data_IF_895188349043
#
_entry.id   IF_895188349043
#
_cell.length_a   1.000
_cell.length_b   1.000
_cell.length_c   1.000
_cell.angle_alpha   90.00
_cell.angle_beta   90.00
_cell.angle_gamma   90.00
#
_symmetry.space_group_name_H-M   'P 1'
#
loop_
_entity.id
_entity.type
_entity.pdbx_description
1 polymer ?
#
# COMPACT_ATOMS: atom_id res chain seq x y z
N UNK A 1 32.07 -1.50 -29.72
CA UNK A 1 31.16 -1.56 -28.57
C UNK A 1 31.01 -3.00 -27.60
N UNK A 2 31.89 -3.05 -26.77
CA UNK A 2 31.69 -4.02 -25.35
C UNK A 2 30.07 -3.99 -25.25
N UNK A 3 29.39 -4.94 -25.55
CA UNK A 3 27.87 -5.26 -24.89
C UNK A 3 28.29 -5.62 -23.63
N UNK A 4 28.06 -4.74 -22.89
CA UNK A 4 28.16 -5.51 -21.34
C UNK A 4 27.09 -6.80 -21.16
N UNK A 5 27.27 -7.74 -20.93
CA UNK A 5 26.28 -8.74 -20.59
C UNK A 5 25.98 -8.11 -19.30
N UNK A 6 24.28 -8.00 -19.17
CA UNK A 6 23.91 -7.45 -17.55
C UNK A 6 24.30 -8.52 -16.91
N UNK A 7 25.12 -8.21 -15.97
CA UNK A 7 25.66 -9.25 -14.68
C UNK A 7 24.12 -9.88 -14.27
N UNK A 8 24.52 -11.14 -14.55
CA UNK A 8 24.16 -12.46 -13.92
C UNK A 8 23.35 -12.16 -12.36
N UNK A 9 21.85 -11.64 -12.21
CA UNK A 9 21.49 -11.69 -11.01
C UNK A 9 21.73 -12.60 -10.27
N UNK A 10 22.43 -13.18 -8.93
CA UNK A 10 22.01 -14.12 -8.46
C UNK A 10 20.57 -14.70 -7.75
N UNK A 11 20.30 -16.08 -7.87
CA UNK A 11 18.95 -16.64 -7.53
C UNK A 11 18.24 -16.43 -5.71
N UNK A 12 19.42 -16.63 -4.99
CA UNK A 12 19.45 -16.01 -3.96
C UNK A 12 18.86 -14.79 -3.57
N UNK A 13 19.75 -13.90 -4.50
CA UNK A 13 19.71 -12.61 -4.10
C UNK A 13 17.59 -12.27 -4.22
N UNK A 14 17.73 -13.01 -5.66
CA UNK A 14 16.12 -12.39 -5.99
C UNK A 14 15.04 -12.97 -5.45
N UNK A 15 15.17 -13.92 -4.51
CA UNK A 15 14.30 -14.73 -3.32
C UNK A 15 14.54 -13.36 -2.01
N UNK A 16 15.30 -12.67 -1.63
CA UNK A 16 15.63 -12.24 -0.70
C UNK A 16 14.93 -11.23 -0.91
N UNK A 17 14.89 -10.49 -2.19
CA UNK A 17 14.41 -9.51 -2.88
C UNK A 17 12.78 -9.21 -2.68
N UNK A 18 12.62 -10.28 -3.47
CA UNK A 18 11.06 -11.06 -3.40
C UNK A 18 10.35 -11.44 -2.09
N UNK A 19 10.88 -11.81 -0.94
CA UNK A 19 10.67 -11.90 0.22
C UNK A 19 10.60 -10.06 0.96
N UNK A 20 11.15 -9.66 0.77
CA UNK A 20 11.50 -8.06 1.17
C UNK A 20 9.98 -7.55 1.06
N UNK A 21 9.92 -8.20 -0.55
CA UNK A 21 8.81 -6.73 -0.88
C UNK A 21 7.29 -7.58 -0.84
N UNK A 22 7.30 -8.53 -0.64
CA UNK A 22 6.57 -9.40 0.11
C UNK A 22 5.55 -8.78 1.65
N UNK A 23 6.84 -8.38 2.34
CA UNK A 23 6.93 -7.76 3.77
C UNK A 23 6.23 -6.50 3.27
N UNK A 24 6.53 -5.89 2.44
CA UNK A 24 6.05 -4.56 2.50
C UNK A 24 4.65 -4.62 1.43
N UNK A 25 4.49 -5.47 0.86
CA UNK A 25 3.02 -5.75 0.69
C UNK A 25 2.09 -5.86 1.68
N UNK A 26 2.49 -6.91 2.77
CA UNK A 26 1.54 -7.21 3.87
C UNK A 26 1.30 -5.93 4.54
N UNK A 27 2.45 -4.90 4.62
CA UNK A 27 2.25 -3.76 5.29
C UNK A 27 1.28 -2.94 4.91
N UNK A 28 1.40 -2.93 3.44
CA UNK A 28 0.52 -1.65 2.44
C UNK A 28 -0.61 -2.26 2.75
N UNK A 29 -1.17 -3.51 2.27
CA UNK A 29 -2.58 -3.95 2.75
C UNK A 29 -2.80 -3.83 3.95
N UNK A 30 -2.14 -3.83 5.21
CA UNK A 30 -2.47 -3.92 7.01
C UNK A 30 -2.84 -2.34 6.89
N UNK A 31 -1.92 -1.08 6.50
CA UNK A 31 -2.11 0.37 6.11
C UNK A 31 -3.39 0.79 5.74
N UNK A 32 -4.22 -0.13 4.47
CA UNK A 32 -5.17 0.12 3.48
C UNK A 32 -6.14 -0.09 4.59
N UNK A 33 -6.15 -1.52 5.39
CA UNK A 33 -7.46 -1.96 6.16
C UNK A 33 -7.67 -1.31 7.46
N UNK A 34 -6.35 -0.62 7.84
CA UNK A 34 -6.51 0.47 9.42
C UNK A 34 -7.03 1.81 8.82
N UNK A 35 -6.33 2.13 7.67
CA UNK A 35 -7.11 3.87 6.85
C UNK A 35 -8.65 3.74 6.57
N UNK A 36 -9.10 2.57 6.33
CA UNK A 36 -10.53 2.05 5.62
C UNK A 36 -11.68 2.02 7.51
N UNK A 37 -10.78 1.54 8.17
CA UNK A 37 -11.51 1.09 9.38
C UNK A 37 -11.62 2.86 10.31
N UNK A 38 -10.46 3.34 10.35
CA UNK A 38 -10.70 4.94 10.96
C UNK A 38 -11.86 5.74 10.09
N UNK A 39 -11.90 5.67 8.64
CA UNK A 39 -12.69 6.29 8.08
C UNK A 39 -14.25 5.57 8.04
N UNK A 40 -14.65 4.80 8.29
CA UNK A 40 -15.76 4.50 8.55
C UNK A 40 -16.30 4.66 10.14
N UNK A 41 -15.72 4.69 11.21
CA UNK A 41 -15.81 5.19 12.38
C UNK A 41 -15.91 6.76 11.99
N UNK A 42 -14.90 7.66 11.14
CA UNK A 42 -15.31 9.38 10.96
C UNK A 42 -16.39 9.10 10.63
N UNK A 43 -16.62 7.94 9.24
CA UNK A 43 -18.28 8.64 8.71
C UNK A 43 -19.92 8.41 10.02
N UNK A 44 -19.26 7.33 10.76
CA UNK A 44 -20.35 6.95 11.51
C UNK A 44 -20.19 8.06 13.23
N UNK A 45 -19.51 8.76 13.41
CA UNK A 45 -19.56 9.52 14.48
C UNK A 45 -20.20 10.61 13.48
N UNK A 46 -19.38 11.00 12.44
CA UNK A 46 -20.23 12.16 11.47
C UNK A 46 -22.13 12.11 11.89
N UNK A 47 -22.34 10.85 11.48
CA UNK A 47 -24.22 10.36 11.39
C UNK A 47 -24.23 10.37 12.75
N UNK A 48 -23.70 10.37 13.93
CA UNK A 48 -24.42 10.59 15.10
C UNK A 48 -24.48 11.74 16.32
N UNK A 49 -23.36 12.61 15.47
CA UNK A 49 -23.00 14.24 16.32
C UNK A 49 -23.29 15.19 15.41
N UNK A 50 -23.27 14.61 14.16
CA UNK A 50 -23.42 15.84 12.80
C UNK A 50 -24.29 17.00 13.07
N UNK A 51 -25.57 16.33 13.75
CA UNK A 51 -26.35 17.86 13.83
C UNK A 51 -26.17 18.68 14.95
N UNK A 52 -25.00 18.51 16.52
CA UNK A 52 -24.58 19.10 17.29
C UNK A 52 -23.69 19.83 16.82
N UNK A 53 -24.12 21.50 17.07
CA UNK A 53 -23.05 22.50 16.60
C UNK A 53 -22.04 22.73 17.34
N UNK A 54 -21.67 21.86 18.87
CA UNK A 54 -20.68 21.93 20.02
C UNK A 54 -19.49 20.78 19.32
N UNK A 55 -20.40 19.68 18.96
CA UNK A 55 -19.53 18.36 18.82
C UNK A 55 -18.53 18.57 16.80
N UNK A 56 -19.82 19.50 16.12
CA UNK A 56 -18.90 20.16 14.91
C UNK A 56 -17.76 20.46 15.28
N UNK A 57 -17.66 21.40 15.65
CA UNK A 57 -16.28 22.07 16.63
C UNK A 57 -15.02 21.13 16.34
N UNK A 58 -15.62 19.99 17.55
CA UNK A 58 -14.80 19.44 17.96
C UNK A 58 -14.00 17.72 17.44
N UNK A 59 -14.79 18.19 16.13
CA UNK A 59 -14.49 16.74 15.49
C UNK A 59 -13.68 17.10 14.42
N UNK A 60 -12.99 18.74 13.65
CA UNK A 60 -11.98 18.60 13.03
C UNK A 60 -10.95 17.54 12.27
N UNK A 61 -10.48 17.05 13.53
CA UNK A 61 -10.36 15.72 13.05
C UNK A 61 -10.69 14.27 12.22
N UNK A 62 -11.90 14.32 12.68
CA UNK A 62 -12.83 13.52 11.18
C UNK A 62 -13.12 14.07 10.26
N UNK A 63 -13.20 15.74 9.80
CA UNK A 63 -13.62 15.96 8.46
C UNK A 63 -12.02 15.55 7.58
N UNK A 64 -11.11 16.09 8.63
CA UNK A 64 -10.13 15.75 8.27
C UNK A 64 -9.41 14.22 7.56
N UNK A 65 -9.63 13.63 8.28
CA UNK A 65 -9.47 11.99 7.74
C UNK A 65 -10.58 11.55 6.94
N UNK A 66 -11.99 12.42 6.67
CA UNK A 66 -12.95 11.64 5.56
C UNK A 66 -12.35 12.32 4.31
N UNK A 67 -11.94 14.02 4.38
CA UNK A 67 -11.88 14.32 3.42
C UNK A 67 -9.99 13.88 2.57
N UNK A 68 -9.52 13.69 3.09
CA UNK A 68 -8.26 12.85 2.76
C UNK A 68 -8.43 11.64 2.65
N UNK A 69 -8.96 10.81 3.18
CA UNK A 69 -9.35 9.07 2.77
C UNK A 69 -9.30 8.70 1.59
N UNK A 70 -9.68 9.32 0.20
CA UNK A 70 -9.36 8.92 -0.81
C UNK A 70 -8.05 9.53 -1.41
N UNK A 71 -7.26 10.35 -1.66
CA UNK A 71 -6.03 10.35 -1.78
C UNK A 71 -4.96 9.60 -0.99
N UNK A 72 -5.14 9.38 0.49
CA UNK A 72 -3.91 8.59 0.81
C UNK A 72 -4.57 6.63 0.57
N UNK A 73 -6.07 6.36 0.14
CA UNK A 73 -6.20 5.03 -0.27
C UNK A 73 -5.22 4.55 -2.03
N UNK A 74 -5.46 6.38 -2.87
CA UNK A 74 -5.04 5.98 -3.83
C UNK A 74 -3.70 5.99 -3.69
N UNK A 75 -2.77 6.44 -3.01
CA UNK A 75 -1.55 6.84 -2.95
C UNK A 75 -0.96 4.75 -2.66
N UNK A 76 -1.20 4.62 -1.17
CA UNK A 76 -1.19 2.65 -1.09
C UNK A 76 -1.58 1.64 -1.86
N UNK A 77 -2.70 2.23 -2.74
CA UNK A 77 -2.82 1.00 -4.01
C UNK A 77 -1.96 1.37 -4.75
N UNK A 78 -1.71 2.76 -5.42
CA UNK A 78 -0.50 2.72 -6.38
C UNK A 78 0.77 1.98 -5.68
N UNK A 79 1.29 1.68 -4.20
CA UNK A 79 2.57 1.06 -3.50
C UNK A 79 2.13 -0.41 -4.33
N UNK A 80 0.59 -0.96 -3.68
CA UNK A 80 0.16 -2.18 -3.61
C UNK A 80 0.31 -2.59 -5.15
N UNK A 81 0.20 -1.56 -6.38
CA UNK A 81 0.29 -2.06 -7.37
C UNK A 81 1.12 -2.47 -7.91
N UNK A 82 2.59 -1.03 -7.44
CA UNK A 82 4.16 -1.38 -7.53
C UNK A 82 4.53 -2.63 -7.45
N UNK A 83 4.22 -2.86 -5.80
CA UNK A 83 4.88 -3.91 -5.57
C UNK A 83 4.59 -5.21 -5.73
N UNK A 84 3.28 -5.52 -6.24
CA UNK A 84 2.90 -6.48 -6.74
C UNK A 84 3.60 -6.99 -8.18
N UNK A 85 3.51 -5.99 -8.90
CA UNK A 85 4.13 -5.79 -10.42
C UNK A 85 5.81 -6.14 -10.23
N UNK A 86 6.67 -5.87 -9.05
CA UNK A 86 7.67 -6.18 -9.06
C UNK A 86 8.15 -8.03 -8.59
N UNK A 87 7.31 -8.22 -7.77
CA UNK A 87 6.91 -9.22 -7.52
C UNK A 87 6.77 -10.40 -8.04
N UNK A 88 6.02 -10.01 -9.51
CA UNK A 88 5.95 -10.79 -10.56
C UNK A 88 7.26 -10.65 -11.79
N UNK A 89 7.53 -9.71 -11.40
CA UNK A 89 9.10 -9.63 -12.63
C UNK A 89 9.62 -10.99 -11.75
N UNK A 90 9.99 -10.43 -10.26
CA UNK A 90 10.96 -11.51 -9.82
C UNK A 90 10.51 -12.82 -10.10
N UNK A 91 9.09 -13.27 -9.79
CA UNK A 91 8.95 -14.91 -10.33
C UNK A 91 9.26 -15.19 -11.50
N UNK A 92 9.37 -13.83 -12.66
CA UNK A 92 9.19 -14.37 -14.12
C UNK A 92 11.21 -14.46 -14.28
N UNK A 93 12.16 -13.89 -13.81
CA UNK A 93 13.12 -14.07 -13.38
C UNK A 93 13.62 -15.27 -12.83
N UNK A 94 13.24 -16.38 -11.92
CA UNK A 94 13.55 -17.18 -11.09
C UNK A 94 13.17 -18.42 -12.35
N UNK A 95 11.75 -18.12 -12.61
CA UNK A 95 11.28 -19.44 -13.53
C UNK A 95 11.84 -19.19 -15.34
N UNK A 96 12.57 -17.91 -15.54
CA UNK A 96 13.58 -18.17 -16.99
C UNK A 96 14.89 -18.88 -17.01
N UNK A 97 15.36 -18.43 -15.34
CA UNK A 97 16.52 -19.56 -14.73
C UNK A 97 16.69 -20.63 -14.08
N UNK A 98 14.83 -21.73 -14.10
CA UNK A 98 15.18 -22.70 -14.36
C UNK A 98 14.74 -23.59 -15.62
N UNK A 99 14.68 -23.03 -16.38
CA UNK A 99 14.28 -23.34 -17.60
C UNK A 99 15.77 -23.63 -18.38
#
# INVERSE_FOLDING_TARGET
MIIEQPERIDTETLRDIAADMRGELDRVEEQMAELTREHQRALALKQIFGVDPLTRDRFNHLHANIDQYPGKMAELREEERLLTRWLDRCRDLLEAKAA
#
